data_IF_322322687905
#
_entry.id   IF_322322687905
#
_cell.length_a   1.000
_cell.length_b   1.000
_cell.length_c   1.000
_cell.angle_alpha   90.00
_cell.angle_beta   90.00
_cell.angle_gamma   90.00
#
_symmetry.space_group_name_H-M   'P 1'
#
loop_
_entity.id
_entity.type
_entity.pdbx_description
1 polymer ?
#
# COMPACT_ATOMS: atom_id res chain seq x y z
N UNK A 1 -17.75 12.13 12.68
CA UNK A 1 -18.77 11.16 12.89
C UNK A 1 -18.46 10.45 13.43
N UNK A 2 -19.32 9.68 14.08
CA UNK A 2 -19.43 8.37 14.78
C UNK A 2 -20.35 7.41 14.06
N UNK A 3 -19.41 6.11 13.46
CA UNK A 3 -20.73 5.12 12.53
C UNK A 3 -21.07 4.22 13.22
N UNK A 4 -20.91 3.97 14.67
CA UNK A 4 -21.36 3.52 15.49
C UNK A 4 -23.11 4.23 16.08
N UNK A 5 -22.73 5.28 16.01
CA UNK A 5 -24.30 6.24 16.35
C UNK A 5 -25.35 5.81 15.01
N UNK A 6 -24.91 5.65 13.57
CA UNK A 6 -25.47 5.81 12.76
C UNK A 6 -26.10 4.30 12.72
N UNK A 7 -27.57 4.47 12.23
CA UNK A 7 -28.43 3.17 11.91
C UNK A 7 -28.27 2.69 11.35
N UNK A 8 -27.37 1.60 10.89
CA UNK A 8 -27.06 0.60 10.03
C UNK A 8 -28.42 0.29 9.15
N UNK A 9 -28.09 0.15 7.19
CA UNK A 9 -28.90 -0.29 7.01
C UNK A 9 -29.34 -1.97 7.17
N UNK A 10 -30.26 -2.59 6.11
CA UNK A 10 -30.70 -3.46 6.33
C UNK A 10 -29.73 -4.71 5.78
N UNK A 11 -28.95 -6.13 6.49
CA UNK A 11 -28.14 -6.93 6.05
C UNK A 11 -28.57 -7.01 4.44
N UNK A 12 -29.94 -7.12 4.28
CA UNK A 12 -30.02 -8.00 2.85
C UNK A 12 -30.00 -6.93 1.49
N UNK A 13 -30.42 -5.54 2.13
CA UNK A 13 -29.96 -4.62 1.32
C UNK A 13 -28.79 -4.30 0.05
N UNK A 14 -27.66 -5.25 0.95
CA UNK A 14 -26.06 -4.99 0.17
C UNK A 14 -26.43 -5.84 -1.31
N UNK A 15 -27.25 -7.19 -1.63
CA UNK A 15 -27.38 -7.94 -2.16
C UNK A 15 -28.19 -7.53 -3.13
N UNK A 16 -27.64 -7.63 -4.58
CA UNK A 16 -27.96 -7.10 -5.91
C UNK A 16 -27.82 -7.45 -7.16
N UNK A 17 -28.25 -7.12 -8.09
CA UNK A 17 -27.77 -7.89 -9.29
C UNK A 17 -26.76 -7.29 -9.74
N UNK A 18 -26.09 -8.05 -10.84
CA UNK A 18 -24.76 -8.01 -11.38
C UNK A 18 -24.69 -6.59 -12.27
N UNK A 19 -25.98 -6.14 -12.96
CA UNK A 19 -26.10 -4.38 -13.35
C UNK A 19 -25.52 -3.44 -12.43
N UNK A 20 -26.02 -3.63 -11.45
CA UNK A 20 -25.40 -2.36 -10.67
C UNK A 20 -24.14 -2.75 -9.69
N UNK A 21 -23.64 -4.45 -10.13
CA UNK A 21 -22.52 -4.40 -9.63
C UNK A 21 -21.64 -4.19 -10.53
N UNK A 22 -21.50 -3.92 -12.00
CA UNK A 22 -20.57 -4.05 -12.83
C UNK A 22 -21.13 -2.65 -13.44
N UNK A 23 -20.12 -1.41 -12.65
CA UNK A 23 -20.10 -0.03 -13.34
C UNK A 23 -19.54 -0.44 -14.27
N UNK A 24 -19.67 1.57 -14.80
CA UNK A 24 -18.89 2.32 -16.38
C UNK A 24 -17.71 2.48 -15.47
N UNK A 25 -16.53 2.04 -16.26
CA UNK A 25 -15.06 2.16 -15.72
C UNK A 25 -14.65 3.92 -15.50
N UNK A 26 -13.93 4.75 -14.98
CA UNK A 26 -13.68 5.61 -15.53
C UNK A 26 -13.00 5.60 -16.57
N UNK A 27 -12.51 6.75 -17.54
CA UNK A 27 -11.71 7.31 -18.39
C UNK A 27 -10.49 7.74 -18.28
N UNK A 28 -9.25 6.37 -18.38
CA UNK A 28 -7.79 6.87 -18.31
C UNK A 28 -7.00 8.12 -18.62
N UNK A 29 -8.04 8.90 -19.32
CA UNK A 29 -6.95 9.68 -20.12
C UNK A 29 -7.84 10.83 -19.20
N UNK A 30 -8.74 11.30 -18.88
CA UNK A 30 -9.53 12.15 -18.20
C UNK A 30 -9.69 12.04 -16.50
N UNK A 31 -9.53 10.98 -16.20
CA UNK A 31 -9.84 10.75 -14.50
C UNK A 31 -8.60 11.51 -13.66
N UNK A 32 -9.06 12.03 -12.66
CA UNK A 32 -7.83 12.23 -11.59
C UNK A 32 -6.99 11.33 -11.24
N UNK A 33 -5.81 11.62 -11.16
CA UNK A 33 -4.49 10.14 -10.43
C UNK A 33 -5.11 9.63 -9.10
N UNK A 34 -5.50 10.78 -8.38
CA UNK A 34 -6.11 10.20 -7.01
C UNK A 34 -7.57 9.96 -6.95
N UNK A 35 -8.53 9.74 -7.72
CA UNK A 35 -9.69 9.30 -7.92
C UNK A 35 -9.06 7.94 -8.49
N UNK A 36 -7.87 7.45 -9.07
CA UNK A 36 -7.47 6.03 -9.65
C UNK A 36 -6.59 5.84 -8.66
N UNK A 37 -6.08 6.36 -7.22
CA UNK A 37 -5.36 5.83 -6.40
C UNK A 37 -6.12 5.47 -5.12
N UNK A 38 -7.80 6.15 -4.60
CA UNK A 38 -8.81 6.17 -4.20
C UNK A 38 -9.25 4.21 -4.55
N UNK A 39 -9.62 4.55 -6.07
CA UNK A 39 -10.34 3.08 -6.56
C UNK A 39 -9.08 1.50 -6.46
N UNK A 40 -7.49 2.29 -6.58
CA UNK A 40 -6.67 1.14 -6.40
C UNK A 40 -6.93 0.63 -4.70
N UNK A 41 -6.77 1.85 -4.08
CA UNK A 41 -6.92 1.38 -2.32
C UNK A 41 -7.73 1.07 -1.95
N UNK A 42 -9.48 1.32 -2.51
CA UNK A 42 -10.50 0.48 -1.75
C UNK A 42 -10.56 -0.71 -2.45
N UNK A 43 -9.45 -1.33 -3.57
CA UNK A 43 -9.75 -2.66 -3.49
C UNK A 43 -8.86 -3.21 -2.78
N UNK A 44 -7.71 -3.14 -2.82
CA UNK A 44 -6.85 -3.25 -1.48
C UNK A 44 -7.36 -3.53 0.04
N UNK A 45 -8.63 -2.81 0.08
CA UNK A 45 -9.10 -2.69 1.65
C UNK A 45 -10.52 -4.12 1.33
N UNK A 46 -10.56 -3.92 0.45
CA UNK A 46 -11.98 -5.23 0.22
C UNK A 46 -10.77 -6.44 0.22
N UNK A 47 -9.81 -6.45 -0.30
CA UNK A 47 -9.01 -7.71 -0.76
C UNK A 47 -8.60 -8.28 1.35
N UNK A 48 -8.19 -7.03 2.08
CA UNK A 48 -7.88 -7.47 3.07
C UNK A 48 -9.45 -7.88 3.83
N UNK A 49 -10.47 -7.53 3.71
CA UNK A 49 -11.23 -7.64 4.68
C UNK A 49 -11.70 -9.05 4.09
N UNK A 50 -12.52 -9.58 3.21
CA UNK A 50 -12.10 -10.99 2.78
C UNK A 50 -11.19 -11.82 3.67
N UNK A 51 -9.88 -11.83 2.48
CA UNK A 51 -8.88 -12.06 3.40
C UNK A 51 -9.38 -12.38 5.49
N UNK A 52 -9.22 -11.48 6.05
CA UNK A 52 -9.43 -11.67 7.55
C UNK A 52 -10.40 -12.26 7.66
N UNK A 53 -11.89 -12.05 7.44
CA UNK A 53 -13.01 -13.18 7.49
C UNK A 53 -12.88 -14.87 7.17
N UNK A 54 -11.95 -14.64 5.66
CA UNK A 54 -11.61 -15.89 5.62
C UNK A 54 -10.98 -16.62 6.87
N UNK A 55 -9.63 -15.85 7.54
CA UNK A 55 -8.96 -16.70 8.16
C UNK A 55 -9.59 -16.85 9.48
N UNK A 56 -10.29 -15.82 9.92
CA UNK A 56 -11.22 -15.82 11.16
C UNK A 56 -12.13 -17.04 11.08
N UNK A 57 -12.69 -17.57 9.68
CA UNK A 57 -13.44 -18.53 9.26
C UNK A 57 -12.95 -20.34 9.35
N UNK A 58 -11.53 -20.10 8.57
CA UNK A 58 -10.64 -21.29 9.11
C UNK A 58 -10.54 -21.67 10.57
N UNK A 59 -10.51 -21.04 11.21
CA UNK A 59 -9.88 -20.90 13.31
C UNK A 59 -11.41 -20.92 13.87
N UNK A 60 -12.63 -20.55 13.23
CA UNK A 60 -13.71 -20.88 13.68
C UNK A 60 -14.36 -22.10 14.00
N UNK A 61 -14.31 -22.90 15.15
CA UNK A 61 -15.27 -24.18 15.56
C UNK A 61 -16.91 -23.89 15.47
N UNK A 62 -17.66 -22.77 15.30
CA UNK A 62 -18.79 -22.11 15.90
C UNK A 62 -19.73 -22.18 14.44
N UNK A 63 -20.34 -23.07 13.53
CA UNK A 63 -21.27 -22.83 11.92
C UNK A 63 -22.49 -21.43 12.40
N UNK A 64 -22.58 -21.06 13.67
CA UNK A 64 -23.20 -19.66 13.30
C UNK A 64 -23.01 -18.39 13.23
N UNK A 65 -21.43 -18.75 13.91
CA UNK A 65 -20.30 -17.76 13.83
C UNK A 65 -20.24 -17.42 12.02
N UNK A 66 -19.73 -18.98 11.46
CA UNK A 66 -19.25 -19.16 10.46
C UNK A 66 -19.97 -18.59 9.00
N UNK A 67 -21.49 -19.14 9.66
CA UNK A 67 -22.69 -18.57 8.33
C UNK A 67 -22.70 -16.90 8.51
N UNK A 68 -22.49 -16.28 9.60
CA UNK A 68 -22.88 -14.52 9.94
C UNK A 68 -21.77 -14.24 8.92
N UNK A 69 -20.06 -14.60 9.09
CA UNK A 69 -18.90 -14.07 8.32
C UNK A 69 -19.09 -14.48 6.97
N UNK A 70 -19.98 -15.59 6.75
CA UNK A 70 -20.07 -15.94 5.22
C UNK A 70 -21.18 -14.62 4.62
N UNK A 71 -22.33 -14.13 5.35
CA UNK A 71 -23.42 -13.76 4.65
C UNK A 71 -22.13 -12.14 4.31
N UNK A 72 -21.68 -11.47 5.36
CA UNK A 72 -20.67 -10.65 5.40
C UNK A 72 -19.80 -10.83 4.16
N UNK A 73 -18.96 -11.13 4.30
CA UNK A 73 -17.76 -11.73 3.18
C UNK A 73 -18.60 -11.77 1.99
N UNK A 74 -20.04 -12.00 1.53
CA UNK A 74 -20.46 -12.26 0.53
C UNK A 74 -20.97 -10.78 0.14
N UNK A 75 -21.17 -9.82 0.83
CA UNK A 75 -21.68 -8.61 0.86
C UNK A 75 -20.18 -7.59 0.27
N UNK A 76 -18.81 -8.04 1.30
CA UNK A 76 -17.74 -7.91 1.13
C UNK A 76 -17.16 -7.73 -0.68
N UNK A 77 -17.17 -9.39 -1.19
CA UNK A 77 -17.21 -9.61 -2.13
C UNK A 77 -17.93 -8.80 -3.86
N UNK A 78 -19.21 -8.65 -3.54
CA UNK A 78 -19.91 -7.31 -4.49
C UNK A 78 -19.21 -6.02 -4.40
N UNK A 79 -18.51 -5.54 -3.11
CA UNK A 79 -17.79 -4.53 -2.72
C UNK A 79 -17.16 -4.12 -3.34
N UNK A 80 -15.88 -5.47 -3.31
CA UNK A 80 -15.13 -5.23 -4.50
C UNK A 80 -14.88 -5.67 -5.86
N UNK A 81 -15.89 -6.43 -6.39
CA UNK A 81 -16.24 -6.30 -7.40
C UNK A 81 -16.59 -4.94 -8.34
N UNK A 82 -17.36 -4.83 -7.94
CA UNK A 82 -17.89 -3.05 -7.97
C UNK A 82 -16.74 -2.16 -7.85
N UNK A 83 -15.90 -1.80 -7.20
CA UNK A 83 -14.46 -1.62 -7.29
C UNK A 83 -13.73 -1.53 -8.54
N UNK A 84 -13.02 -2.79 -8.17
CA UNK A 84 -13.03 -3.47 -9.38
C UNK A 84 -13.41 -3.35 -10.33
N UNK A 85 -14.73 -3.06 -10.94
CA UNK A 85 -15.01 -2.77 -12.15
C UNK A 85 -15.04 -1.19 -12.72
N UNK A 86 -14.50 -0.45 -11.79
CA UNK A 86 -13.91 1.00 -11.96
C UNK A 86 -12.60 1.58 -12.91
N UNK A 87 -11.70 -0.19 -12.91
CA UNK A 87 -10.86 -0.32 -13.67
C UNK A 87 -10.91 -0.13 -14.82
N UNK A 88 -10.43 0.65 -16.05
CA UNK A 88 -10.47 0.22 -17.54
C UNK A 88 -9.75 -1.18 -18.02
N UNK A 89 -10.63 -1.18 -19.10
CA UNK A 89 -9.83 -2.30 -19.81
C UNK A 89 -9.17 -2.43 -20.78
N UNK A 90 -8.76 -0.84 -21.20
CA UNK A 90 -7.86 -0.21 -22.02
C UNK A 90 -6.44 0.36 -21.51
N UNK A 91 -6.57 0.16 -19.89
CA UNK A 91 -5.15 0.45 -19.25
C UNK A 91 -4.76 -0.37 -18.98
N UNK A 92 -3.23 -0.38 -20.02
CA UNK A 92 -2.54 -1.78 -19.71
C UNK A 92 -1.66 -2.22 -18.03
N UNK A 93 -0.93 -3.25 -18.65
CA UNK A 93 -0.19 -3.84 -16.98
C UNK A 93 0.39 -2.40 -16.53
N UNK A 94 1.56 -2.25 -17.18
CA UNK A 94 1.82 -1.11 -16.67
C UNK A 94 1.87 0.33 -16.58
N UNK A 95 0.62 0.62 -17.10
CA UNK A 95 0.01 1.93 -16.80
C UNK A 95 -0.87 1.39 -14.86
N UNK A 96 -1.66 0.53 -14.99
CA UNK A 96 -2.13 -0.25 -13.56
C UNK A 96 -0.61 0.10 -12.60
N UNK A 97 0.52 -0.85 -12.76
CA UNK A 97 2.02 -0.48 -11.97
C UNK A 97 1.90 0.79 -12.06
N UNK A 98 2.19 1.88 -12.88
CA UNK A 98 2.61 3.22 -12.13
C UNK A 98 1.48 3.57 -11.32
N UNK A 99 0.07 3.46 -11.12
CA UNK A 99 -1.16 3.57 -10.56
C UNK A 99 -0.60 3.18 -9.05
N UNK A 100 -0.15 2.02 -8.79
CA UNK A 100 0.13 1.33 -7.46
C UNK A 100 1.26 1.75 -6.97
N UNK A 101 3.00 2.19 -7.72
CA UNK A 101 3.65 2.58 -6.99
C UNK A 101 2.95 4.11 -6.87
N UNK A 102 2.36 4.79 -7.32
CA UNK A 102 1.83 5.65 -6.75
C UNK A 102 1.29 6.11 -5.85
N UNK A 103 0.28 5.20 -5.17
CA UNK A 103 -0.61 4.64 -4.17
C UNK A 103 0.12 4.20 -3.29
N UNK A 104 1.16 3.83 -3.07
CA UNK A 104 2.71 3.30 -2.26
C UNK A 104 2.99 4.95 -2.06
N UNK A 105 3.66 5.19 -2.68
CA UNK A 105 4.09 6.79 -2.47
C UNK A 105 3.44 7.23 -1.93
N UNK A 106 2.19 8.22 -1.91
CA UNK A 106 1.46 9.01 -1.89
C UNK A 106 0.89 8.97 -0.36
N UNK A 107 0.25 7.15 -0.45
CA UNK A 107 -0.29 6.93 0.75
C UNK A 107 0.68 6.73 1.88
N UNK A 108 1.94 6.35 1.71
CA UNK A 108 3.09 6.13 2.79
C UNK A 108 3.42 7.71 3.18
N UNK A 109 3.49 8.07 2.29
CA UNK A 109 3.91 10.10 2.96
C UNK A 109 3.02 10.50 3.51
N UNK A 110 1.66 10.42 3.41
CA UNK A 110 0.25 10.91 3.86
C UNK A 110 0.08 10.52 5.29
N UNK A 111 0.47 8.66 5.51
CA UNK A 111 0.15 8.41 6.51
C UNK A 111 1.60 8.56 7.54
N UNK A 112 2.85 8.51 6.98
CA UNK A 112 3.49 8.93 7.98
C UNK A 112 3.43 10.85 8.47
N UNK A 113 3.34 11.61 7.24
CA UNK A 113 3.23 13.03 8.21
C UNK A 113 1.88 13.34 9.38
N UNK A 114 0.77 12.16 9.21
CA UNK A 114 0.15 12.08 10.30
C UNK A 114 0.25 11.12 11.67
N UNK A 115 0.86 10.20 11.56
CA UNK A 115 1.31 9.28 12.62
C UNK A 115 2.24 10.10 13.56
N UNK A 116 1.69 9.48 15.04
CA UNK A 116 2.39 9.86 15.86
C UNK A 116 3.23 9.72 16.65
N UNK A 117 3.20 8.23 16.62
CA UNK A 117 4.13 6.88 16.56
C UNK A 117 5.67 7.11 16.18
N UNK A 118 6.63 7.49 16.47
CA UNK A 118 7.75 7.49 16.21
C UNK A 118 7.96 6.56 15.65
N UNK A 119 7.83 5.54 16.05
CA UNK A 119 8.49 3.80 15.50
C UNK A 119 7.81 3.67 14.05
N UNK A 120 6.04 3.72 14.32
CA UNK A 120 5.21 3.07 12.90
C UNK A 120 5.75 4.34 11.85
N UNK A 121 6.16 5.67 12.53
CA UNK A 121 6.78 6.45 11.73
C UNK A 121 7.62 6.21 10.68
N UNK A 122 8.82 5.61 11.65
CA UNK A 122 10.02 5.45 11.06
C UNK A 122 9.51 4.37 9.94
N UNK A 123 9.25 3.15 10.23
CA UNK A 123 8.86 2.15 9.94
C UNK A 123 8.24 2.50 8.35
N UNK A 124 7.62 3.35 8.15
CA UNK A 124 6.14 4.17 6.91
C UNK A 124 7.61 4.72 6.19
N UNK A 125 8.13 6.09 6.52
CA UNK A 125 9.22 6.85 6.51
C UNK A 125 10.60 5.99 5.39
N UNK A 126 10.35 4.63 6.61
CA UNK A 126 11.68 3.57 5.80
C UNK A 126 11.19 3.04 4.33
N UNK A 127 10.29 2.41 4.54
CA UNK A 127 9.90 1.52 2.98
C UNK A 127 9.39 2.93 2.12
N UNK A 128 9.23 4.13 2.25
CA UNK A 128 8.54 4.94 0.99
C UNK A 128 9.71 5.26 0.71
N UNK A 129 10.57 5.11 0.54
CA UNK A 129 12.04 5.60 -0.17
C UNK A 129 12.37 3.95 -1.11
N UNK A 130 12.07 2.83 -1.05
CA UNK A 130 12.06 1.61 -1.97
C UNK A 130 10.53 1.87 -2.81
N UNK A 131 9.45 2.15 -2.36
CA UNK A 131 8.28 2.61 -3.33
C UNK A 131 8.37 3.73 -4.58
N UNK A 132 8.92 4.59 -3.55
CA UNK A 132 9.69 5.60 -4.52
C UNK A 132 10.56 5.79 -5.54
N UNK A 133 11.61 4.39 -5.49
CA UNK A 133 12.31 3.87 -6.52
C UNK A 133 11.72 2.81 -7.48
N UNK A 134 10.62 2.16 -7.02
CA UNK A 134 10.02 1.42 -8.07
C UNK A 134 9.28 1.85 -8.79
N UNK A 135 8.11 3.30 -8.35
CA UNK A 135 7.78 4.19 -9.42
C UNK A 135 8.81 4.91 -10.65
N UNK A 136 10.04 5.03 -10.03
CA UNK A 136 11.25 5.64 -11.20
C UNK A 136 11.24 4.44 -11.94
N UNK A 137 11.71 3.50 -11.66
CA UNK A 137 12.06 2.40 -12.41
C UNK A 137 11.16 1.69 -13.67
N UNK A 138 9.68 1.57 -12.84
CA UNK A 138 8.85 1.63 -13.90
C UNK A 138 8.60 2.80 -14.97
N UNK A 139 8.64 4.00 -13.97
CA UNK A 139 8.50 5.04 -15.61
C UNK A 139 9.81 4.54 -16.67
N UNK A 140 10.92 4.88 -16.10
CA UNK A 140 11.71 4.20 -17.13
C UNK A 140 11.76 3.05 -18.01
N UNK A 141 10.66 1.92 -17.88
CA UNK A 141 10.76 0.76 -18.34
C UNK A 141 9.23 1.37 -19.20
N UNK A 142 8.67 2.26 -18.89
CA UNK A 142 7.10 2.78 -19.25
C UNK A 142 7.91 3.51 -20.57
N UNK A 143 8.60 4.25 -20.35
CA UNK A 143 9.30 5.51 -21.84
C UNK A 143 10.56 4.27 -22.52
N UNK A 144 11.21 2.98 -21.92
CA UNK A 144 11.97 2.40 -22.65
C UNK A 144 11.17 1.52 -24.01
N UNK A 145 9.73 1.03 -22.94
CA UNK A 145 9.05 -0.01 -24.02
C UNK A 145 7.36 0.91 -25.09
N UNK A 146 7.90 2.13 -24.55
CA UNK A 146 6.63 3.14 -25.64
C UNK A 146 5.23 3.08 -25.04
N UNK A 147 5.46 2.29 -23.37
CA UNK A 147 4.25 1.59 -22.85
C UNK A 147 2.76 2.92 -22.15
N UNK A 148 3.15 4.30 -22.84
CA UNK A 148 2.31 5.58 -21.99
C UNK A 148 3.24 6.75 -22.06
N UNK A 149 2.72 7.24 -21.14
CA UNK A 149 3.24 8.64 -20.46
C UNK A 149 3.23 8.49 -18.51
N UNK A 150 3.84 8.61 -18.41
CA UNK A 150 4.46 8.25 -16.86
C UNK A 150 3.52 9.50 -16.19
N UNK A 151 4.15 10.61 -16.71
CA UNK A 151 3.41 11.87 -16.34
C UNK A 151 2.22 12.44 -16.39
N UNK A 152 1.81 11.63 -17.55
CA UNK A 152 -0.02 12.35 -17.72
C UNK A 152 -0.82 10.75 -16.41
N UNK A 153 -0.20 9.71 -16.20
CA UNK A 153 -0.72 9.33 -15.01
C UNK A 153 -0.49 9.48 -13.56
N UNK A 154 0.50 9.95 -13.01
CA UNK A 154 1.08 10.92 -11.96
C UNK A 154 0.60 12.16 -11.39
N UNK A 155 0.27 12.96 -12.81
CA UNK A 155 -0.37 14.29 -13.07
C UNK A 155 1.23 14.91 -12.13
N UNK A 156 1.11 16.30 -11.83
CA UNK A 156 1.64 17.26 -11.21
C UNK A 156 2.00 16.69 -9.28
N UNK A 157 1.11 15.49 -9.22
CA UNK A 157 1.20 15.02 -7.68
C UNK A 157 2.36 14.66 -6.95
N UNK A 158 3.27 13.78 -8.25
CA UNK A 158 3.92 12.35 -7.51
C UNK A 158 5.24 13.03 -8.44
N UNK A 159 6.39 13.26 -7.48
CA UNK A 159 7.74 13.14 -9.08
C UNK A 159 8.16 11.65 -9.32
N UNK A 160 8.95 11.69 -10.06
CA UNK A 160 9.51 10.67 -10.82
C UNK A 160 11.02 10.77 -10.64
N UNK A 161 11.86 10.06 -9.73
CA UNK A 161 13.22 10.50 -9.75
C UNK A 161 13.85 8.93 -8.61
N UNK A 162 15.18 8.68 -9.19
CA UNK A 162 15.64 7.31 -8.03
C UNK A 162 15.05 7.69 -6.69
N UNK A 163 15.15 6.43 -5.92
CA UNK A 163 14.75 6.66 -4.54
C UNK A 163 15.84 5.97 -3.58
N UNK A 164 15.55 4.75 -2.74
CA UNK A 164 16.91 3.70 -2.22
C UNK A 164 16.83 2.69 -3.37
N UNK A 165 18.01 2.63 -4.17
CA UNK A 165 18.35 1.78 -5.33
C UNK A 165 17.98 0.45 -5.34
N UNK A 166 16.87 -0.43 -5.88
CA UNK A 166 16.05 -1.71 -5.89
C UNK A 166 17.40 -2.36 -5.18
N UNK A 167 18.79 -2.47 -5.80
CA UNK A 167 19.50 -3.48 -4.80
C UNK A 167 20.10 -3.31 -3.93
N UNK A 168 19.73 -2.08 -3.49
CA UNK A 168 19.97 -1.71 -2.32
C UNK A 168 19.53 -2.63 -1.04
N UNK A 169 17.58 -2.74 -1.41
CA UNK A 169 16.69 -2.95 -0.62
C UNK A 169 16.54 -4.43 -0.14
N UNK A 170 16.86 -5.00 -0.95
CA UNK A 170 17.70 -6.86 -0.57
C UNK A 170 18.18 -6.87 0.75
N UNK A 171 17.69 -7.05 2.15
CA UNK A 171 18.21 -6.91 3.35
C UNK A 171 17.56 -8.59 4.08
N UNK A 172 18.30 -9.04 4.73
CA UNK A 172 17.88 -10.57 5.47
C UNK A 172 16.50 -10.47 6.24
N UNK A 173 15.39 -11.11 6.04
CA UNK A 173 14.52 -11.69 6.10
C UNK A 173 13.86 -11.78 7.69
N UNK A 174 15.20 -11.48 8.56
CA UNK A 174 15.08 -11.01 10.00
C UNK A 174 15.09 -9.55 10.48
N UNK A 175 15.69 -9.05 9.10
CA UNK A 175 15.85 -7.44 9.25
C UNK A 175 14.47 -6.80 8.93
N UNK A 176 13.62 -7.88 8.19
CA UNK A 176 12.00 -7.14 8.37
C UNK A 176 11.03 -7.48 9.20
N UNK A 177 11.29 -7.93 10.13
CA UNK A 177 10.51 -8.36 11.61
C UNK A 177 10.50 -6.81 12.43
N UNK A 178 8.98 -6.67 12.48
CA UNK A 178 9.42 -4.90 13.94
C UNK A 178 8.34 -5.37 14.90
N UNK A 179 8.61 -4.41 15.82
CA UNK A 179 8.07 -4.65 16.70
C UNK A 179 6.60 -4.69 16.60
N UNK A 180 5.47 -5.15 17.48
CA UNK A 180 4.22 -4.96 17.19
C UNK A 180 3.66 -3.53 18.09
N UNK A 181 2.54 -2.64 17.51
CA UNK A 181 2.06 -1.68 18.74
C UNK A 181 1.43 -2.76 20.23
N UNK A 182 1.32 -1.87 21.04
CA UNK A 182 0.12 -2.04 21.86
C UNK A 182 -1.24 -1.91 21.59
N UNK A 183 -2.69 -2.41 21.03
CA UNK A 183 -3.44 -1.58 20.62
C UNK A 183 -4.63 -0.86 21.55
N UNK A 184 -4.16 -1.05 23.08
CA UNK A 184 -4.38 -0.22 23.81
C UNK A 184 -3.74 0.95 24.39
N UNK A 185 -2.64 1.04 24.49
CA UNK A 185 -1.62 2.16 24.57
C UNK A 185 -1.44 3.28 23.26
N UNK A 186 -1.99 2.67 22.31
CA UNK A 186 -1.43 3.41 20.92
C UNK A 186 -2.75 3.93 20.16
N UNK A 187 -3.18 4.93 19.63
CA UNK A 187 -4.08 5.77 19.22
C UNK A 187 -4.84 5.43 18.03
N UNK A 188 -6.35 5.61 17.99
CA UNK A 188 -6.72 5.22 16.67
C UNK A 188 -6.05 5.50 15.44
N UNK A 189 -5.68 6.36 14.93
CA UNK A 189 -5.04 7.17 14.17
C UNK A 189 -3.78 6.06 13.78
N UNK A 190 -3.15 5.73 14.96
CA UNK A 190 -1.69 5.00 13.93
C UNK A 190 -2.85 3.16 14.19
N UNK A 191 -3.72 2.43 14.83
CA UNK A 191 -4.14 1.81 14.04
C UNK A 191 -4.55 1.83 12.89
N UNK A 192 -5.19 2.62 12.79
CA UNK A 192 -6.21 2.87 11.10
C UNK A 192 -4.59 2.95 10.12
N UNK A 193 -3.74 3.52 10.19
CA UNK A 193 -2.77 3.85 9.70
C UNK A 193 -2.05 2.96 9.00
N UNK A 194 -1.83 1.67 10.34
CA UNK A 194 -1.18 -0.03 10.47
C UNK A 194 -1.71 -0.80 8.97
N UNK A 195 -3.52 -0.55 9.22
CA UNK A 195 -4.10 -1.25 8.61
C UNK A 195 -4.35 -0.70 7.27
N UNK A 196 -4.66 0.08 7.06
CA UNK A 196 -4.63 0.60 6.11
C UNK A 196 -3.22 0.49 4.73
N UNK A 197 -2.28 0.62 5.22
CA UNK A 197 -0.97 0.32 4.42
C UNK A 197 -0.62 -1.09 4.31
N UNK A 198 -1.09 -1.56 5.31
CA UNK A 198 -0.81 -3.39 5.19
C UNK A 198 -1.70 -3.72 4.11
N UNK A 199 -2.74 -3.33 4.10
CA UNK A 199 -3.70 -3.73 3.06
C UNK A 199 -3.56 -3.27 1.70
N UNK A 200 -3.12 -1.93 1.72
CA UNK A 200 -2.73 -1.80 0.10
C UNK A 200 -0.92 -2.32 -0.10
N UNK A 201 -0.44 -2.60 0.62
CA UNK A 201 0.81 -3.44 -0.01
C UNK A 201 0.30 -4.52 0.09
N UNK A 202 -0.33 -5.36 0.61
CA UNK A 202 -0.70 -6.77 0.19
C UNK A 202 -1.21 -6.71 -1.32
N UNK A 203 -1.94 -5.75 -1.54
CA UNK A 203 -2.97 -5.65 -2.45
C UNK A 203 -1.74 -5.66 -3.93
N UNK A 204 -1.05 -4.20 -3.41
CA UNK A 204 0.56 -4.53 -4.57
C UNK A 204 0.93 -5.84 -4.73
N UNK A 205 1.68 -6.21 -3.80
CA UNK A 205 2.34 -7.55 -3.80
C UNK A 205 1.32 -8.84 -5.07
N UNK A 206 0.21 -8.72 -4.44
CA UNK A 206 -0.98 -9.78 -5.35
C UNK A 206 -0.82 -9.58 -6.28
N UNK A 207 -0.75 -8.25 -6.86
CA UNK A 207 -0.98 -7.93 -8.40
C UNK A 207 0.55 -8.27 -9.41
N UNK A 208 1.85 -7.91 -8.13
CA UNK A 208 2.62 -8.50 -9.12
C UNK A 208 3.23 -9.73 -9.42
N UNK A 209 2.50 -10.44 -8.32
CA UNK A 209 2.71 -12.36 -8.45
C UNK A 209 1.55 -12.73 -9.34
N UNK A 210 0.09 -12.37 -9.54
CA UNK A 210 -0.81 -12.35 -10.28
C UNK A 210 0.08 -11.82 -12.35
N UNK A 211 0.43 -11.26 -12.41
CA UNK A 211 1.09 -10.44 -13.59
C UNK A 211 2.68 -10.30 -14.12
N UNK A 212 3.11 -10.29 -13.47
CA UNK A 212 4.97 -10.35 -13.32
C UNK A 212 5.27 -11.38 -14.09
N UNK A 213 5.15 -12.63 -14.14
CA UNK A 213 5.28 -13.39 -15.31
C UNK A 213 4.75 -13.44 -16.33
N UNK A 214 3.74 -13.19 -16.13
CA UNK A 214 2.37 -12.47 -17.64
C UNK A 214 3.05 -11.43 -18.51
N UNK A 215 3.61 -10.21 -18.17
CA UNK A 215 4.23 -9.15 -18.99
C UNK A 215 5.28 -9.58 -19.53
N UNK A 216 4.89 -9.22 -21.00
CA UNK A 216 5.57 -9.50 -22.22
C UNK A 216 6.76 -9.74 -22.84
N UNK A 217 7.22 -8.46 -22.34
CA UNK A 217 8.86 -8.27 -22.17
C UNK A 217 9.70 -9.44 -21.38
N UNK A 218 10.82 -10.27 -21.63
CA UNK A 218 11.67 -11.02 -20.42
C UNK A 218 11.88 -9.73 -19.50
N UNK A 219 12.76 -8.49 -20.02
CA UNK A 219 13.38 -7.64 -19.21
C UNK A 219 12.04 -7.00 -18.15
N UNK A 220 11.24 -6.75 -18.25
CA UNK A 220 9.88 -6.09 -17.58
C UNK A 220 9.58 -7.27 -16.33
N UNK A 221 9.20 -8.61 -17.09
CA UNK A 221 9.35 -9.93 -16.13
C UNK A 221 10.49 -9.65 -15.10
N UNK A 222 11.86 -9.80 -15.26
CA UNK A 222 12.72 -9.29 -14.43
C UNK A 222 12.50 -8.33 -13.25
N UNK A 223 12.03 -7.21 -13.69
CA UNK A 223 11.81 -6.17 -12.91
C UNK A 223 10.85 -6.16 -11.84
N UNK A 224 9.52 -6.87 -12.46
CA UNK A 224 8.15 -7.24 -11.73
C UNK A 224 8.73 -8.45 -10.44
N UNK A 225 9.42 -9.42 -11.23
CA UNK A 225 9.89 -10.16 -9.72
C UNK A 225 10.48 -10.03 -8.71
N UNK A 226 11.63 -9.29 -9.51
CA UNK A 226 12.40 -8.43 -8.70
C UNK A 226 12.09 -7.29 -7.19
N UNK A 227 10.90 -6.52 -7.99
CA UNK A 227 10.64 -5.46 -7.11
C UNK A 227 9.09 -6.45 -6.39
N UNK A 228 8.57 -7.57 -6.80
CA UNK A 228 7.30 -8.20 -5.92
C UNK A 228 8.03 -8.70 -4.69
N UNK A 229 9.59 -8.90 -4.74
CA UNK A 229 10.53 -9.60 -3.41
C UNK A 229 10.26 -8.84 -2.32
N UNK A 230 10.60 -7.07 -2.90
CA UNK A 230 10.68 -6.10 -1.80
C UNK A 230 8.89 -5.90 -1.32
N UNK A 231 8.43 -6.18 -2.10
CA UNK A 231 6.67 -5.28 -1.36
C UNK A 231 6.52 -6.50 -0.54
N UNK A 232 6.93 -8.14 -0.59
CA UNK A 232 6.55 -8.97 0.48
C UNK A 232 7.51 -8.48 1.43
N UNK A 233 8.63 -8.01 1.60
CA UNK A 233 9.10 -7.18 3.00
C UNK A 233 8.54 -6.69 3.01
N UNK A 234 8.14 -5.21 2.84
CA UNK A 234 7.39 -4.46 2.93
C UNK A 234 6.01 -5.20 3.75
N UNK A 235 5.29 -6.04 3.22
CA UNK A 235 4.26 -6.47 3.52
C UNK A 235 4.06 -7.28 5.22
N UNK A 236 5.66 -7.50 5.04
CA UNK A 236 6.13 -8.63 6.63
C UNK A 236 6.46 -6.97 7.91
N UNK A 237 7.06 -6.27 7.14
CA UNK A 237 7.44 -4.91 8.05
C UNK A 237 6.19 -4.39 8.45
N UNK A 238 5.18 -3.82 8.00
CA UNK A 238 3.95 -2.83 8.06
C UNK A 238 3.05 -4.37 9.01
N UNK A 239 2.73 -5.47 8.47
CA UNK A 239 2.05 -6.61 8.71
C UNK A 239 2.76 -6.93 10.54
N UNK A 240 3.91 -7.33 11.19
CA UNK A 240 4.60 -7.00 11.96
C UNK A 240 3.61 -6.24 13.16
N UNK A 241 3.86 -4.58 12.71
CA UNK A 241 3.34 -3.50 13.27
C UNK A 241 1.89 -3.83 14.17
N UNK A 242 0.86 -5.06 13.30
CA UNK A 242 -0.12 -4.95 13.67
C UNK A 242 -0.19 -5.77 15.65
N UNK A 243 -0.83 -5.20 16.39
CA UNK A 243 -1.36 -6.07 17.44
C UNK A 243 -1.44 -7.67 17.91
N UNK A 244 -0.76 -8.59 17.84
CA UNK A 244 -0.90 -10.04 17.34
C UNK A 244 -1.47 -10.55 19.01
N UNK A 245 -2.15 -9.60 20.05
CA UNK A 245 -2.99 -9.92 21.28
C UNK A 245 -4.28 -9.32 21.03
N UNK A 246 -4.65 -8.82 20.07
CA UNK A 246 -6.11 -8.48 19.45
C UNK A 246 -6.82 -10.23 19.01
N UNK A 247 -8.22 -10.37 19.76
CA UNK A 247 -8.86 -11.88 19.30
C UNK A 247 -9.49 -11.44 18.05
N UNK A 248 -9.95 -12.48 17.62
CA UNK A 248 -10.49 -12.42 16.41
C UNK A 248 -11.60 -11.55 16.19
N UNK A 249 -12.24 -11.27 17.28
CA UNK A 249 -13.54 -10.57 17.10
C UNK A 249 -13.08 -9.15 16.83
N UNK A 250 -12.07 -8.62 18.15
CA UNK A 250 -11.56 -7.06 18.14
C UNK A 250 -10.70 -6.74 16.88
N UNK A 251 -10.19 -8.08 15.98
CA UNK A 251 -9.20 -7.73 14.87
C UNK A 251 -10.66 -7.47 13.12
N UNK A 252 -11.40 -8.33 13.97
CA UNK A 252 -13.07 -7.99 13.01
C UNK A 252 -13.43 -6.82 13.19
N UNK A 253 -13.78 -6.12 13.98
CA UNK A 253 -14.30 -5.01 14.64
C UNK A 253 -13.37 -4.34 13.84
N UNK A 254 -12.06 -3.80 14.29
CA UNK A 254 -11.53 -2.86 13.49
C UNK A 254 -10.79 -2.93 12.49
N UNK A 255 -10.74 -4.31 11.59
CA UNK A 255 -11.21 -4.40 10.19
C UNK A 255 -12.40 -3.34 9.58
N UNK A 256 -13.40 -3.94 9.78
CA UNK A 256 -14.77 -2.97 9.56
C UNK A 256 -14.56 -1.52 9.82
N UNK A 257 -14.38 -1.17 11.19
CA UNK A 257 -14.13 -0.27 11.46
C UNK A 257 -13.20 0.98 10.64
N UNK A 258 -12.21 0.43 9.55
CA UNK A 258 -11.21 0.73 8.87
C UNK A 258 -11.82 1.08 7.48
N UNK A 259 -12.51 0.34 6.90
CA UNK A 259 -13.68 0.08 5.56
C UNK A 259 -14.27 1.34 5.73
N UNK A 260 -15.27 1.17 6.89
CA UNK A 260 -16.05 2.47 7.34
C UNK A 260 -15.23 3.91 7.05
N UNK A 261 -14.18 4.16 7.43
CA UNK A 261 -13.19 5.43 7.67
C UNK A 261 -12.73 5.30 6.62
N UNK A 262 -12.21 4.39 5.82
CA UNK A 262 -12.05 4.54 4.09
C UNK A 262 -12.57 4.93 3.47
N UNK A 263 -14.20 4.83 3.17
CA UNK A 263 -14.84 4.84 2.39
C UNK A 263 -15.45 6.46 3.04
N UNK A 264 -15.69 6.22 3.96
CA UNK A 264 -16.00 8.13 4.29
C UNK A 264 -14.68 8.89 4.03
N UNK A 265 -13.65 9.10 4.45
CA UNK A 265 -12.47 9.28 3.92
C UNK A 265 -12.63 9.90 2.21
N UNK A 266 -12.91 8.46 1.25
CA UNK A 266 -13.23 8.76 -0.22
C UNK A 266 -14.35 9.49 -0.23
N UNK A 267 -15.01 9.15 0.33
CA UNK A 267 -16.36 10.06 -0.14
C UNK A 267 -16.49 11.10 0.12
N UNK A 268 -15.56 12.14 0.94
CA UNK A 268 -15.75 13.38 1.43
C UNK A 268 -14.19 14.35 0.41
N UNK A 269 -13.37 13.25 -0.03
CA UNK A 269 -12.27 13.98 -0.69
C UNK A 269 -12.58 13.44 -2.22
N UNK A 270 -13.32 12.76 -2.67
CA UNK A 270 -13.51 12.47 -3.83
C UNK A 270 -14.73 13.45 -5.32
N UNK A 271 -13.89 13.93 -5.99
CA UNK A 271 -13.87 14.89 -7.09
C UNK A 271 -15.11 14.21 -8.23
N UNK A 272 -14.54 13.18 -8.56
CA UNK A 272 -16.11 12.46 -9.42
C UNK A 272 -16.93 12.34 -8.93
N UNK A 273 -18.03 13.22 -8.98
CA UNK A 273 -19.63 13.26 -8.52
C UNK A 273 -20.03 11.72 -8.95
N UNK A 274 -20.21 10.80 -9.80
CA UNK A 274 -20.40 9.71 -10.02
C UNK A 274 -19.37 8.52 -9.17
N UNK A 275 -18.55 8.30 -9.20
CA UNK A 275 -17.51 7.74 -8.07
C UNK A 275 -18.00 8.11 -6.47
N UNK A 276 -17.94 9.55 -6.82
CA UNK A 276 -18.06 9.82 -5.10
C UNK A 276 -19.60 9.36 -4.67
N UNK A 277 -20.47 8.76 -5.62
CA UNK A 277 -21.70 8.07 -4.81
C UNK A 277 -21.80 6.71 -4.57
N UNK A 278 -20.57 5.79 -5.43
CA UNK A 278 -19.97 4.64 -4.97
C UNK A 278 -19.51 4.81 -3.76
N UNK A 279 -18.85 5.98 -3.14
CA UNK A 279 -18.35 5.52 -1.70
C UNK A 279 -19.38 5.96 -0.99
N UNK A 280 -19.94 6.65 -0.93
CA UNK A 280 -21.30 6.86 -0.29
C UNK A 280 -22.10 5.64 0.20
N UNK A 281 -22.70 4.63 -1.12
CA UNK A 281 -23.19 3.39 -0.92
C UNK A 281 -22.37 2.13 -0.17
N UNK A 282 -20.98 2.73 -0.82
CA UNK A 282 -20.07 1.41 0.16
C UNK A 282 -20.08 2.08 1.89
N UNK A 283 -19.54 3.04 2.15
CA UNK A 283 -19.82 3.43 3.46
C UNK A 283 -21.15 3.31 4.08
N UNK A 284 -22.29 3.83 3.44
CA UNK A 284 -23.64 2.57 4.44
C UNK A 284 -23.60 1.22 4.20
N UNK A 285 -22.95 0.28 2.97
CA UNK A 285 -22.95 -0.77 3.37
C UNK A 285 -22.10 -1.65 4.69
N UNK A 286 -20.78 -0.26 4.75
CA UNK A 286 -20.17 -0.98 5.73
C UNK A 286 -20.18 -0.24 7.10
N UNK A 287 -21.33 0.36 7.28
CA UNK A 287 -21.93 1.19 8.58
C UNK A 287 -22.58 -0.58 8.97
N UNK A 288 -23.32 -1.46 8.47
CA UNK A 288 -23.74 -2.36 8.90
C UNK A 288 -22.87 -3.76 8.67
N UNK A 289 -21.90 -3.79 8.23
CA UNK A 289 -20.69 -4.68 8.94
C UNK A 289 -20.45 -3.95 9.97
N UNK A 290 -19.72 -3.05 10.29
CA UNK A 290 -19.45 -2.84 11.89
C UNK A 290 -20.17 -2.63 12.29
N UNK A 291 -21.41 -2.50 12.41
CA UNK A 291 -22.37 -2.72 13.69
C UNK A 291 -22.79 -4.60 13.61
N UNK A 292 -22.51 -5.38 12.58
CA UNK A 292 -22.68 -6.69 12.98
C UNK A 292 -21.23 -7.53 13.81
N UNK A 293 -20.44 -7.05 13.46
CA UNK A 293 -19.04 -7.36 13.94
C UNK A 293 -18.84 -6.94 15.29
N UNK A 294 -19.82 -5.12 15.78
CA UNK A 294 -19.99 -5.03 17.33
C UNK A 294 -20.77 -6.04 17.89
N UNK A 295 -21.99 -6.63 17.47
CA UNK A 295 -22.73 -7.44 18.19
C UNK A 295 -21.91 -9.16 17.90
N UNK A 296 -21.57 -9.42 16.68
CA UNK A 296 -20.55 -11.22 17.22
C UNK A 296 -19.51 -10.49 18.21
N UNK A 297 -18.68 -9.61 18.58
CA UNK A 297 -17.64 -9.12 19.57
C UNK A 297 -18.61 -8.88 21.35
N UNK A 298 -19.82 -8.60 20.82
CA UNK A 298 -20.52 -8.56 22.42
C UNK A 298 -21.16 -10.49 22.42
N UNK A 299 -21.73 -10.68 21.54
CA UNK A 299 -22.56 -12.15 21.56
C UNK A 299 -21.17 -13.18 22.16
N UNK A 300 -20.10 -13.11 21.08
CA UNK A 300 -19.55 -14.68 21.43
C UNK A 300 -17.67 -13.85 21.80
N UNK A 301 -17.29 -12.32 22.09
CA UNK A 301 -16.01 -11.97 22.37
C UNK A 301 -16.06 -11.30 23.94
N UNK A 302 -17.56 -11.13 24.71
CA UNK A 302 -17.94 -11.13 25.97
C UNK A 302 -17.45 -9.27 26.33
N UNK A 303 -17.21 -9.17 24.73
CA UNK A 303 -16.94 -7.28 25.13
C UNK A 303 -17.61 -6.51 24.30
N UNK A 304 -17.84 -5.27 24.72
CA UNK A 304 -18.19 -3.78 24.11
C UNK A 304 -17.43 -3.17 22.92
N UNK A 305 -18.13 -2.51 21.96
CA UNK A 305 -16.79 -2.00 21.13
C UNK A 305 -16.25 -0.78 21.82
N UNK A 306 -16.79 0.13 22.49
CA UNK A 306 -16.15 1.18 23.73
C UNK A 306 -14.81 0.12 24.29
N UNK A 307 -14.66 -0.94 24.35
CA UNK A 307 -13.56 -1.91 25.14
C UNK A 307 -12.10 -1.30 24.26
N UNK A 308 -12.97 -1.89 22.67
CA UNK A 308 -11.43 -2.07 21.68
C UNK A 308 -11.00 -0.31 21.21
N UNK A 309 -12.48 0.89 21.40
CA UNK A 309 -12.13 1.64 21.21
C UNK A 309 -12.74 3.02 22.37
N UNK A 310 -11.53 2.56 23.49
CA UNK A 310 -12.13 3.53 24.48
C UNK A 310 -12.09 5.01 24.78
N UNK A 311 -11.54 5.45 23.67
CA UNK A 311 -11.33 7.21 23.07
C UNK A 311 -12.90 7.22 22.07
N UNK A 312 -13.66 6.27 22.13
CA UNK A 312 -14.59 7.22 21.16
C UNK A 312 -14.88 6.20 20.02
N UNK A 313 -15.82 6.13 19.25
CA UNK A 313 -16.21 5.59 17.97
C UNK A 313 -15.91 7.25 16.44
N UNK A 314 -15.72 8.32 16.74
CA UNK A 314 -15.32 9.14 15.92
C UNK A 314 -14.15 8.65 15.29
N UNK A 315 -14.45 8.85 13.82
CA UNK A 315 -13.54 8.61 12.94
C UNK A 315 -12.34 10.37 13.50
N UNK A 316 -11.03 9.81 13.06
CA UNK A 316 -10.07 10.90 12.98
C UNK A 316 -10.15 11.68 12.24
N UNK A 317 -8.90 12.56 11.81
CA UNK A 317 -9.06 13.43 10.90
C UNK A 317 -8.89 11.73 9.46
N UNK A 318 -9.56 12.62 8.71
CA UNK A 318 -9.61 11.80 7.55
C UNK A 318 -8.51 12.31 6.44
N UNK A 319 -8.27 10.67 5.90
CA UNK A 319 -7.53 10.89 4.96
C UNK A 319 -7.55 11.28 3.37
N UNK A 320 -6.91 12.21 3.17
CA UNK A 320 -6.72 12.69 1.94
C UNK A 320 -5.96 13.02 1.28
N UNK A 321 -5.67 12.51 -0.23
CA UNK A 321 -4.65 12.50 -1.20
C UNK A 321 -3.94 14.27 -1.34
N UNK A 322 -3.00 14.48 -1.12
CA UNK A 322 -2.37 15.56 -1.49
C UNK A 322 -0.98 15.29 -1.67
N UNK A 323 -0.40 16.48 -2.89
CA UNK A 323 0.92 16.43 -3.06
C UNK A 323 1.75 16.23 -1.82
N UNK A 324 2.64 15.15 -1.79
CA UNK A 324 3.77 15.34 -0.39
C UNK A 324 5.28 15.74 -0.96
N UNK A 325 5.81 16.04 -2.21
CA UNK A 325 6.62 16.19 -3.20
C UNK A 325 7.74 16.46 -1.86
N UNK A 326 7.87 17.89 -1.01
CA UNK A 326 8.43 18.14 0.02
C UNK A 326 9.04 17.27 0.72
N UNK A 327 7.61 16.81 1.98
CA UNK A 327 7.62 15.99 2.65
C UNK A 327 9.11 14.23 2.01
N UNK A 328 8.49 13.61 0.90
CA UNK A 328 9.21 12.71 0.50
C UNK A 328 11.27 13.24 -0.08
N UNK A 329 11.08 14.34 -0.19
CA UNK A 329 12.44 14.98 -0.33
C UNK A 329 13.20 15.41 0.73
N UNK A 330 12.61 15.43 1.77
CA UNK A 330 13.11 15.36 3.31
C UNK A 330 13.30 14.04 3.54
N UNK A 331 12.52 12.88 3.21
CA UNK A 331 12.89 11.52 4.03
C UNK A 331 14.02 10.98 3.06
N UNK A 332 14.51 11.08 1.59
CA UNK A 332 15.44 11.14 0.43
C UNK A 332 16.75 11.09 1.57
N UNK A 333 16.78 12.13 2.44
CA UNK A 333 18.30 11.96 2.78
C UNK A 333 18.67 10.79 3.81
N UNK A 334 17.62 9.96 4.15
CA UNK A 334 17.80 8.56 5.15
C UNK A 334 17.72 7.69 4.19
N UNK A 335 18.24 7.65 2.96
CA UNK A 335 18.49 6.47 1.87
C UNK A 335 19.60 5.40 2.10
N UNK A 336 20.39 5.91 3.02
CA UNK A 336 21.43 5.09 3.54
C UNK A 336 21.11 4.16 4.93
N UNK A 337 19.77 4.63 5.45
CA UNK A 337 19.07 3.51 6.16
C UNK A 337 19.11 1.83 5.67
N UNK A 338 19.18 1.20 6.75
CA UNK A 338 18.97 -0.19 6.12
C UNK A 338 18.34 -0.69 7.27
N UNK A 339 18.02 -2.08 7.20
CA UNK A 339 16.93 -2.80 8.97
C UNK A 339 18.02 -3.16 9.64
N UNK A 340 17.73 -3.65 10.75
CA UNK A 340 18.73 -4.38 11.86
C UNK A 340 17.44 -4.41 12.93
N UNK A 341 17.33 -5.96 12.83
CA UNK A 341 16.33 -6.59 13.51
C UNK A 341 14.79 -5.66 13.42
N UNK A 342 14.23 -4.94 14.67
CA UNK A 342 13.43 -4.40 15.19
C UNK A 342 13.93 -2.83 14.72
N UNK A 343 15.21 -2.14 14.12
CA UNK A 343 15.35 -0.91 13.99
C UNK A 343 15.89 -1.00 13.11
N UNK A 344 16.44 0.32 13.17
CA UNK A 344 17.20 0.99 11.50
C UNK A 344 18.64 1.77 12.01
N UNK A 345 19.84 0.94 11.27
CA UNK A 345 20.87 2.06 11.18
C UNK A 345 21.27 1.93 9.76
N UNK A 346 22.68 3.31 9.92
CA UNK A 346 23.29 3.37 8.33
C UNK A 346 23.98 2.18 8.36
N UNK A 347 23.85 2.07 7.11
CA UNK A 347 24.99 1.01 6.41
C UNK A 347 27.02 1.07 7.13
N UNK A 348 27.02 2.78 7.51
CA UNK A 348 28.87 2.75 7.59
C UNK A 348 29.03 2.02 9.31
N UNK A 349 28.40 2.33 9.82
CA UNK A 349 27.96 1.92 11.06
C UNK A 349 28.00 0.55 11.42
N UNK A 350 27.41 -0.63 10.76
CA UNK A 350 26.83 -1.90 10.49
C UNK A 350 28.24 -2.66 10.58
N UNK A 351 28.93 -3.41 11.61
CA UNK A 351 29.44 -4.56 11.02
C UNK A 351 29.88 -5.19 9.28
N UNK A 352 30.99 -5.33 8.84
CA UNK A 352 31.12 -5.91 7.84
C UNK A 352 30.48 -7.58 7.59
N UNK A 353 30.51 -7.89 8.82
CA UNK A 353 30.38 -9.21 8.84
C UNK A 353 28.37 -9.31 9.24
N UNK A 354 27.89 -8.15 9.35
CA UNK A 354 26.33 -7.86 9.38
C UNK A 354 26.24 -8.71 8.06
N UNK A 355 24.95 -9.38 8.59
CA UNK A 355 23.94 -10.41 7.78
C UNK A 355 23.57 -9.29 6.07
N UNK A 356 23.49 -8.38 6.38
CA UNK A 356 22.85 -7.29 5.18
C UNK A 356 23.68 -7.62 4.01
N UNK A 357 25.21 -7.68 4.23
CA UNK A 357 26.26 -7.75 3.06
C UNK A 357 26.01 -9.05 2.37
N UNK A 358 26.29 -10.14 3.23
CA UNK A 358 26.31 -11.14 2.48
C UNK A 358 25.09 -11.91 2.44
N UNK A 359 23.73 -11.47 2.33
CA UNK A 359 22.35 -11.40 1.71
C UNK A 359 21.95 -11.28 0.64
N UNK A 360 22.49 -9.72 0.53
CA UNK A 360 22.67 -9.03 -0.38
C UNK A 360 23.36 -9.27 -1.82
N UNK A 361 24.87 -9.49 -1.32
CA UNK A 361 25.75 -10.02 -2.60
C UNK A 361 25.20 -11.43 -2.96
N UNK A 362 24.60 -12.62 -2.07
CA UNK A 362 24.04 -13.77 -2.88
C UNK A 362 22.82 -13.87 -3.36
N UNK A 363 22.07 -12.59 -3.50
CA UNK A 363 20.85 -12.65 -3.78
C UNK A 363 20.97 -11.67 -5.35
N UNK A 364 21.92 -11.08 -5.29
CA UNK A 364 22.50 -10.18 -6.60
C UNK A 364 23.55 -11.07 -7.42
N UNK A 365 24.35 -11.69 -6.87
CA UNK A 365 25.37 -12.24 -7.61
C UNK A 365 26.14 -11.00 -8.14
N UNK A 366 25.98 -11.11 -9.55
CA UNK A 366 26.19 -9.28 -10.30
C UNK A 366 25.06 -8.52 -10.20
N UNK A 367 25.51 -7.39 -9.73
CA UNK A 367 24.56 -6.16 -9.33
C UNK A 367 24.04 -6.12 -10.87
N UNK A 368 24.86 -5.65 -11.91
CA UNK A 368 24.65 -5.60 -13.24
C UNK A 368 23.25 -6.65 -14.22
N UNK A 369 23.50 -7.72 -13.56
CA UNK A 369 22.44 -8.60 -14.37
C UNK A 369 20.84 -8.37 -13.30
N UNK A 370 21.02 -7.40 -12.66
CA UNK A 370 19.36 -7.33 -11.60
C UNK A 370 18.31 -6.70 -12.73
N UNK A 371 17.32 -7.16 -12.76
CA UNK A 371 16.54 -6.42 -13.88
C UNK A 371 16.13 -4.56 -13.72
N UNK A 372 16.48 -4.44 -12.08
CA UNK A 372 15.72 -3.16 -11.84
C UNK A 372 16.24 -1.96 -12.17
N UNK A 373 18.31 -2.58 -12.39
CA UNK A 373 18.68 -1.69 -12.84
C UNK A 373 19.34 -1.85 -14.40
N UNK A 374 18.81 -3.11 -15.17
CA UNK A 374 19.01 -3.14 -16.25
C UNK A 374 18.31 -2.22 -17.16
N UNK A 375 16.95 -2.17 -16.28
CA UNK A 375 16.02 -1.15 -16.91
C UNK A 375 16.67 0.06 -17.16
N UNK A 376 17.24 1.06 -16.27
CA UNK A 376 17.75 2.20 -16.22
C UNK A 376 18.85 2.41 -16.98
N UNK A 377 20.07 1.49 -17.04
CA UNK A 377 20.98 1.44 -17.97
C UNK A 377 20.67 1.19 -19.27
N UNK A 378 19.36 0.68 -19.80
CA UNK A 378 18.86 0.47 -21.19
C UNK A 378 18.21 1.64 -21.79
N UNK A 379 17.60 2.61 -20.43
CA UNK A 379 16.62 3.66 -20.82
C UNK A 379 17.56 4.55 -21.00
N UNK A 380 18.98 4.68 -20.09
CA UNK A 380 20.41 5.83 -20.65
C UNK A 380 20.44 5.48 -21.74
N UNK A 381 21.00 4.23 -22.37
CA UNK A 381 21.70 3.90 -23.41
C UNK A 381 20.36 4.25 -24.32
N UNK A 382 19.42 4.21 -24.64
CA UNK A 382 18.31 4.61 -25.61
C UNK A 382 18.36 6.25 -25.90
N UNK A 383 17.91 6.80 -24.72
CA UNK A 383 16.99 8.20 -24.29
C UNK A 383 18.63 9.31 -24.24
N UNK A 384 19.53 8.94 -23.44
CA UNK A 384 20.92 9.39 -23.51
C UNK A 384 20.60 10.07 -21.94
N UNK A 385 19.58 9.90 -21.29
CA UNK A 385 19.55 10.18 -19.96
C UNK A 385 18.35 8.68 -19.08
N UNK A 386 18.35 9.06 -18.35
CA UNK A 386 17.12 8.38 -17.05
C UNK A 386 15.94 9.24 -17.47
N UNK A 387 14.82 8.62 -16.99
CA UNK A 387 13.08 8.84 -17.32
C UNK A 387 13.43 9.68 -15.71
N UNK A 388 12.63 11.25 -15.50
CA UNK A 388 12.62 11.48 -14.29
C UNK A 388 11.44 12.93 -14.38
N UNK A 389 10.45 13.23 -13.76
CA UNK A 389 9.60 14.34 -13.22
C UNK A 389 10.20 14.63 -11.90
N UNK A 390 10.92 15.61 -11.73
CA UNK A 390 11.77 16.61 -10.72
C UNK A 390 11.12 18.15 -11.23
N UNK A 391 10.66 18.35 -9.72
CA UNK A 391 10.57 19.70 -9.43
C UNK A 391 11.65 20.62 -9.16
N UNK A 392 13.04 19.97 -8.59
CA UNK A 392 14.10 20.76 -7.98
C UNK A 392 15.38 19.39 -8.07
N UNK A 393 16.53 19.64 -8.33
CA UNK A 393 17.46 19.24 -8.53
C UNK A 393 17.42 18.12 -7.44
N UNK A 394 17.87 16.78 -7.48
CA UNK A 394 17.59 15.47 -6.45
C UNK A 394 18.63 15.88 -4.93
N UNK A 395 17.90 15.68 -4.04
CA UNK A 395 18.40 16.15 -2.42
C UNK A 395 19.65 15.14 -2.43
N UNK A 396 20.08 13.88 -2.77
CA UNK A 396 20.75 12.94 -2.66
C UNK A 396 21.54 13.39 -4.22
N UNK A 397 23.28 14.03 -3.56
CA UNK A 397 23.76 14.11 -4.81
C UNK A 397 24.43 13.00 -5.66
N UNK A 398 24.41 11.73 -5.04
CA UNK A 398 24.62 10.53 -5.30
C UNK A 398 24.45 10.09 -6.43
N UNK A 399 22.69 10.66 -6.36
CA UNK A 399 21.49 9.75 -6.95
C UNK A 399 21.41 10.76 -8.05
N UNK A 400 22.06 12.06 -8.15
CA UNK A 400 21.76 13.13 -9.46
C UNK A 400 21.93 13.22 -10.67
N UNK A 401 22.48 12.23 -10.95
CA UNK A 401 23.15 11.91 -12.59
C UNK A 401 22.41 11.02 -12.91
N UNK A 402 22.10 11.97 -14.07
CA UNK A 402 21.25 10.91 -14.66
C UNK A 402 21.61 10.25 -16.35
N UNK A 403 22.62 10.75 -15.88
CA UNK A 403 23.37 9.59 -17.32
C UNK A 403 24.16 8.35 -17.16
N UNK A 404 24.00 7.91 -15.54
CA UNK A 404 24.55 6.88 -14.70
C UNK A 404 23.81 6.69 -13.96
N UNK A 405 23.47 4.79 -13.87
CA UNK A 405 22.35 4.83 -12.95
C UNK A 405 23.50 4.05 -11.42
N UNK A 406 22.59 4.56 -10.32
CA UNK A 406 23.42 4.16 -9.03
C UNK A 406 23.21 3.14 -8.70
N UNK A 407 24.29 2.34 -8.31
CA UNK A 407 23.81 0.92 -7.79
C UNK A 407 24.49 0.45 -6.17
N UNK A 408 25.39 1.91 -5.60
CA UNK A 408 26.10 1.90 -4.55
C UNK A 408 25.09 2.36 -3.16
N UNK A 409 24.67 3.59 -3.63
CA UNK A 409 24.16 4.51 -2.44
C UNK A 409 23.22 3.41 -1.95
N UNK A 410 23.41 3.54 -0.57
CA UNK A 410 22.68 2.51 0.63
C UNK A 410 23.01 0.92 0.58
N UNK A 411 23.46 1.00 -0.14
CA UNK A 411 24.42 -0.49 -0.32
C UNK A 411 25.94 -0.67 0.12
N UNK A 412 26.50 -0.11 -0.61
CA UNK A 412 28.13 0.26 -0.19
C UNK A 412 28.24 1.04 0.59
N UNK A 413 29.50 0.82 1.81
CA UNK A 413 30.01 1.42 2.27
C UNK A 413 31.20 2.53 1.78
N UNK A 414 30.82 4.04 2.27
CA UNK A 414 31.39 4.61 1.79
C UNK A 414 31.20 5.61 0.60
N UNK A 415 29.81 5.20 -0.15
CA UNK A 415 28.66 5.19 -1.41
C UNK A 415 27.68 6.73 -0.91
#
# INVERSE_FOLDING_TARGET
MNPFELKPQKADKIFTDWKKVLVKPYDKHTVDPYTRLRVILMSGTEFESVRCTHAMTRQCPNNDVRRRLAYMRRGEQLQQKRVASLKPSDETILEHTIGYEQLAVDLTANLALSEKNSYVKQQLDFALLEDFDHLYRYADLMELEKGGDPAQLVGDYTEIMPGRPTVAEYRHPYDDVNFYINGYLNDLKTKLNINIITAAEQQTMNFYMNVGNLYASPLGRQLYNEIAMIEEQHVTGYGCLKDPCMTDWERLLMNEYTECYLYYSCYEDETDARIRKIWEMHFEEEVAHLHEAAELLHTYGGKVWQQVLPEGGAFPELLKFRSQKEYIRNILKTVRLTGVEEGFEELEKLPDSFRYFSYNARIHGSVQQAGTHTVIEKAIAHLGEDYRIQDKEHPVRALADRTRDNTETGRVKGA
#
